data_IF_739829417168
#
_entry.id   IF_739829417168
#
_cell.length_a   1.000
_cell.length_b   1.000
_cell.length_c   1.000
_cell.angle_alpha   90.00
_cell.angle_beta   90.00
_cell.angle_gamma   90.00
#
_symmetry.space_group_name_H-M   'P 1'
#
loop_
_entity.id
_entity.type
_entity.pdbx_description
1 polymer ?
#
# COMPACT_ATOMS: atom_id res chain seq x y z
N UNK A 1 15.08 -16.21 15.39
CA UNK A 1 15.53 -15.06 15.31
C UNK A 1 14.30 -14.35 14.76
N UNK A 2 13.78 -13.69 15.73
CA UNK A 2 13.04 -12.54 15.36
C UNK A 2 13.43 -11.24 14.53
N UNK A 3 13.59 -11.07 13.14
CA UNK A 3 13.90 -10.19 12.75
C UNK A 3 12.57 -9.27 12.78
N UNK A 4 12.47 -8.17 13.64
CA UNK A 4 11.88 -7.05 13.46
C UNK A 4 11.44 -6.46 12.10
N UNK A 5 11.17 -7.06 11.30
CA UNK A 5 10.83 -6.26 10.01
C UNK A 5 9.96 -5.60 10.22
N UNK A 6 10.63 -4.23 10.38
CA UNK A 6 10.44 -2.41 10.30
C UNK A 6 9.49 -2.59 9.35
N UNK A 7 8.34 -3.07 9.44
CA UNK A 7 7.26 -3.18 8.15
C UNK A 7 7.10 -1.53 7.84
N UNK A 8 7.34 -0.96 7.29
CA UNK A 8 7.39 0.44 6.70
C UNK A 8 6.35 0.46 6.09
N UNK A 9 5.04 1.97 6.62
CA UNK A 9 4.05 2.09 6.32
C UNK A 9 4.80 3.29 4.79
N UNK A 10 3.88 2.92 3.63
CA UNK A 10 3.97 4.07 2.91
C UNK A 10 2.88 4.93 2.83
N UNK A 11 2.75 6.65 2.81
CA UNK A 11 2.38 7.72 2.81
C UNK A 11 2.26 8.81 1.71
N UNK A 12 1.13 8.47 0.87
CA UNK A 12 0.94 9.65 0.03
C UNK A 12 -0.14 10.35 0.55
N UNK A 13 -0.06 11.22 -0.19
CA UNK A 13 -1.15 12.49 -0.07
C UNK A 13 -2.39 12.22 0.20
N UNK A 14 -2.54 11.33 -0.82
CA UNK A 14 -4.14 10.73 -1.21
C UNK A 14 -4.22 9.18 -0.82
N UNK A 15 -3.56 8.39 -0.03
CA UNK A 15 -3.36 7.54 0.62
C UNK A 15 -2.25 6.81 1.60
N UNK A 16 -2.46 5.67 2.35
CA UNK A 16 -1.60 5.29 2.86
C UNK A 16 -1.85 3.27 2.77
N UNK A 17 -0.66 2.95 3.12
CA UNK A 17 -0.70 1.40 2.66
C UNK A 17 0.48 1.18 3.85
N UNK A 18 -0.63 -0.08 4.94
CA UNK A 18 -0.05 -0.33 5.68
C UNK A 18 0.15 -1.28 5.81
N UNK A 19 1.45 -2.03 6.48
CA UNK A 19 1.42 -3.70 6.73
C UNK A 19 0.53 -4.38 7.66
N UNK A 20 0.13 -5.22 6.86
CA UNK A 20 -1.38 -6.56 8.08
C UNK A 20 -0.36 -7.09 9.26
N UNK A 21 -1.21 -6.83 10.41
CA UNK A 21 0.00 -7.69 11.10
C UNK A 21 -0.77 -9.40 11.28
N UNK A 22 0.67 -10.23 11.09
CA UNK A 22 1.08 -11.42 11.18
C UNK A 22 0.14 -12.71 11.42
N UNK A 23 -0.66 -12.16 12.48
CA UNK A 23 -1.95 -12.79 13.59
C UNK A 23 -3.32 -12.79 12.36
N UNK A 24 -3.38 -11.91 11.28
CA UNK A 24 -4.54 -11.80 10.54
C UNK A 24 -4.66 -12.06 9.27
N UNK A 25 -5.70 -12.94 9.35
CA UNK A 25 -5.52 -13.47 7.92
C UNK A 25 -7.21 -12.59 7.27
N UNK A 26 -6.36 -12.55 6.29
CA UNK A 26 -7.26 -11.74 4.98
C UNK A 26 -6.62 -12.00 3.39
N UNK A 27 -7.82 -12.17 2.72
CA UNK A 27 -7.81 -11.86 1.49
C UNK A 27 -7.03 -10.77 0.20
N UNK A 28 -6.31 -11.13 -0.60
CA UNK A 28 -6.00 -9.85 -1.62
C UNK A 28 -7.35 -9.63 -1.89
N UNK A 29 -7.73 -8.38 -2.15
CA UNK A 29 -9.09 -7.88 -2.81
C UNK A 29 -8.53 -6.83 -4.27
N UNK A 30 -7.22 -7.42 -4.77
CA UNK A 30 -7.01 -6.41 -6.14
C UNK A 30 -7.67 -6.66 -7.40
N UNK A 31 -7.92 -8.31 -7.39
CA UNK A 31 -8.79 -9.01 -8.26
C UNK A 31 -9.07 -10.25 -7.39
N UNK A 32 -10.56 -10.50 -8.32
CA UNK A 32 -11.07 -11.49 -8.27
C UNK A 32 -10.73 -12.99 -8.23
N UNK A 33 -10.24 -12.65 -9.18
CA UNK A 33 -9.06 -14.40 -8.93
C UNK A 33 -7.89 -13.76 -8.29
N UNK A 34 -7.52 -13.24 -7.44
CA UNK A 34 -6.09 -12.98 -6.52
C UNK A 34 -6.79 -14.29 -5.13
N UNK A 35 -6.04 -15.91 -5.11
CA UNK A 35 -6.06 -16.41 -3.90
C UNK A 35 -5.09 -16.52 -2.77
N UNK A 36 -4.34 -14.95 -3.25
CA UNK A 36 -3.14 -14.33 -2.08
C UNK A 36 -3.75 -13.91 -0.96
N UNK A 37 -2.62 -14.32 -0.08
CA UNK A 37 -3.22 -13.62 1.50
C UNK A 37 -2.97 -12.51 1.46
N UNK A 38 -3.48 -11.44 1.97
CA UNK A 38 -3.12 -10.07 2.00
C UNK A 38 -2.40 -9.75 2.96
N UNK A 39 -1.16 -8.99 2.76
CA UNK A 39 -0.09 -8.79 3.23
C UNK A 39 -0.44 -7.10 4.04
N UNK A 40 -0.50 -6.52 3.54
CA UNK A 40 -0.72 -4.84 2.96
C UNK A 40 -2.05 -4.37 3.38
N UNK A 41 -2.80 -3.46 3.93
CA UNK A 41 -3.86 -2.71 3.51
C UNK A 41 -3.63 -1.28 2.90
N UNK A 42 -4.58 -1.02 2.05
CA UNK A 42 -4.58 0.26 1.12
C UNK A 42 -5.14 1.11 1.72
N UNK A 43 -5.76 2.24 2.09
CA UNK A 43 -6.44 3.42 2.43
C UNK A 43 -6.55 4.46 1.80
N UNK A 44 -7.39 4.66 0.49
CA UNK A 44 -7.40 5.79 -0.27
C UNK A 44 -8.16 6.55 0.10
N UNK A 45 -7.75 7.95 0.42
CA UNK A 45 -8.95 9.16 0.58
C UNK A 45 -9.35 9.81 0.03
N UNK A 46 -8.85 9.61 -1.62
CA UNK A 46 -9.86 9.77 -2.63
C UNK A 46 -11.37 9.34 -2.65
N UNK A 47 -11.41 8.10 -2.50
CA UNK A 47 -12.48 7.41 -2.79
C UNK A 47 -12.89 6.79 -1.26
N UNK A 48 -12.52 7.33 -0.07
CA UNK A 48 -12.31 6.53 1.39
C UNK A 48 -12.86 4.92 1.40
N UNK A 49 -11.95 4.64 0.25
CA UNK A 49 -12.74 3.00 0.37
C UNK A 49 -10.93 1.98 1.45
N UNK A 50 -11.32 0.96 1.84
CA UNK A 50 -10.16 0.29 2.26
C UNK A 50 -10.01 -1.44 1.39
N UNK A 51 -8.93 -1.19 0.77
CA UNK A 51 -8.37 -2.12 0.29
C UNK A 51 -7.06 -3.32 0.66
N UNK A 52 -7.47 -4.85 0.45
CA UNK A 52 -5.92 -5.65 1.17
C UNK A 52 -5.90 -5.94 -0.11
N UNK A 53 -4.10 -5.90 -0.43
CA UNK A 53 -3.09 -6.49 -0.88
C UNK A 53 -2.30 -7.75 -0.63
N UNK A 54 -2.17 -8.11 -1.47
CA UNK A 54 -0.77 -9.31 -1.38
C UNK A 54 0.26 -8.27 -1.81
N UNK A 55 1.99 -9.20 -1.16
CA UNK A 55 2.99 -8.15 -1.45
C UNK A 55 2.80 -8.42 -3.29
N UNK A 56 2.61 -8.66 -4.40
CA UNK A 56 2.60 -8.61 -5.39
C UNK A 56 1.65 -7.76 -5.99
N UNK A 57 0.78 -7.48 -5.33
CA UNK A 57 -0.42 -6.43 -5.61
C UNK A 57 -0.03 -4.97 -4.84
N UNK A 58 0.72 -5.15 -4.14
CA UNK A 58 1.49 -3.67 -3.54
C UNK A 58 2.33 -3.27 -4.09
N UNK A 59 3.14 -3.98 -4.50
CA UNK A 59 4.31 -3.58 -5.72
C UNK A 59 3.76 -3.15 -6.72
N UNK A 60 2.89 -3.59 -7.54
CA UNK A 60 2.40 -2.98 -8.83
C UNK A 60 1.21 -2.10 -8.33
N UNK A 61 0.92 -1.95 -7.76
CA UNK A 61 -0.31 -0.53 -7.16
C UNK A 61 0.89 0.67 -6.74
N UNK A 62 2.23 0.34 -6.34
CA UNK A 62 2.59 1.60 -5.75
C UNK A 62 3.81 2.06 -6.88
N UNK A 63 4.28 1.11 -7.88
CA UNK A 63 4.84 1.99 -9.12
C UNK A 63 3.61 2.59 -10.03
N UNK A 64 2.21 2.10 -10.01
CA UNK A 64 1.20 2.78 -10.79
C UNK A 64 1.49 4.49 -10.42
N UNK A 65 1.40 4.38 -9.04
CA UNK A 65 1.11 5.46 -8.12
C UNK A 65 2.65 6.51 -7.70
N UNK A 66 3.51 5.75 -7.69
CA UNK A 66 5.31 6.00 -7.64
C UNK A 66 4.76 8.03 -8.45
N UNK A 67 4.09 8.51 -9.23
CA UNK A 67 3.82 9.35 -10.07
C UNK A 67 3.08 10.43 -9.38
N UNK A 68 2.30 10.35 -8.45
CA UNK A 68 1.20 11.05 -8.23
C UNK A 68 2.31 12.18 -7.22
N UNK A 69 3.77 12.20 -7.08
CA UNK A 69 3.95 13.68 -6.17
C UNK A 69 4.20 14.87 -7.59
N UNK A 70 4.34 15.85 -7.44
CA UNK A 70 3.91 17.01 -8.31
C UNK A 70 5.42 16.81 -8.00
N UNK A 71 6.52 16.92 -9.57
CA UNK A 71 7.77 17.40 -9.67
C UNK A 71 7.79 18.15 -8.48
N UNK A 72 9.16 18.31 -7.09
CA UNK A 72 9.44 19.09 -6.33
C UNK A 72 9.52 20.45 -6.74
N UNK A 73 8.40 21.77 -6.72
CA UNK A 73 8.39 23.16 -7.17
C UNK A 73 9.89 23.48 -6.93
N UNK A 74 10.59 23.60 -7.62
CA UNK A 74 11.75 24.33 -7.38
C UNK A 74 11.55 25.86 -6.07
N UNK A 75 11.86 25.65 -5.05
CA UNK A 75 11.91 26.56 -4.11
C UNK A 75 12.93 27.43 -4.34
N UNK A 76 12.53 28.40 -4.97
CA UNK A 76 13.73 29.95 -5.09
C UNK A 76 12.99 30.83 -6.01
N UNK A 77 12.17 31.57 -5.43
CA UNK A 77 12.94 32.66 -5.10
C UNK A 77 13.03 34.01 -6.09
#
# INVERSE_FOLDING_TARGET
MSEATLQLTLVGRTFCLTPLPSHRQARCTADTTCQCRATHRLLSRRTASVELFCDHHTLAWSREHERDEPPAETAGA
#
